data_IF_907851931322
#
_entry.id   IF_907851931322
#
_cell.length_a   1.000
_cell.length_b   1.000
_cell.length_c   1.000
_cell.angle_alpha   90.00
_cell.angle_beta   90.00
_cell.angle_gamma   90.00
#
_symmetry.space_group_name_H-M   'P 1'
#
loop_
_entity.id
_entity.type
_entity.pdbx_description
1 polymer ?
#
# COMPACT_ATOMS: atom_id res chain seq x y z
N UNK A 1 37.90 -52.12 -54.15
CA UNK A 1 36.58 -51.25 -53.87
C UNK A 1 36.19 -50.95 -52.74
N UNK A 2 36.38 -49.54 -52.16
CA UNK A 2 35.96 -49.59 -50.68
C UNK A 2 34.30 -49.67 -50.47
N UNK A 3 33.76 -49.59 -49.68
CA UNK A 3 32.39 -49.61 -49.22
C UNK A 3 32.10 -48.06 -48.50
N UNK A 4 31.31 -46.67 -49.02
CA UNK A 4 31.22 -46.16 -48.30
C UNK A 4 30.49 -46.09 -47.16
N UNK A 5 30.95 -45.99 -45.73
CA UNK A 5 30.38 -45.73 -44.13
C UNK A 5 29.52 -44.59 -44.68
N UNK A 6 27.68 -44.31 -44.45
CA UNK A 6 27.10 -42.94 -44.17
C UNK A 6 27.34 -43.17 -42.92
N UNK A 7 27.69 -42.30 -42.31
CA UNK A 7 27.29 -41.85 -40.51
C UNK A 7 26.25 -41.34 -40.65
N UNK A 8 25.25 -41.54 -39.87
CA UNK A 8 23.87 -41.04 -39.68
C UNK A 8 23.86 -40.02 -38.05
N UNK A 9 24.37 -38.61 -38.69
CA UNK A 9 24.28 -38.20 -37.54
C UNK A 9 22.75 -37.85 -36.90
N UNK A 10 22.71 -38.34 -35.40
CA UNK A 10 21.18 -38.22 -34.70
C UNK A 10 21.44 -36.70 -34.00
N UNK A 11 20.47 -35.77 -34.64
CA UNK A 11 20.59 -34.20 -33.98
C UNK A 11 19.77 -34.56 -32.78
N UNK A 12 19.99 -34.50 -31.22
CA UNK A 12 18.75 -35.07 -30.40
C UNK A 12 18.66 -32.91 -30.30
N UNK A 13 17.26 -33.35 -30.63
CA UNK A 13 16.78 -32.00 -30.03
C UNK A 13 16.48 -32.27 -28.78
N UNK A 14 17.12 -30.53 -28.03
CA UNK A 14 17.27 -30.12 -26.54
C UNK A 14 15.89 -29.77 -26.81
N UNK A 15 14.22 -29.87 -26.27
CA UNK A 15 13.02 -29.26 -26.13
C UNK A 15 13.88 -28.22 -24.98
N UNK A 16 13.84 -27.48 -25.24
CA UNK A 16 14.06 -26.03 -23.88
C UNK A 16 12.77 -26.36 -23.16
N UNK A 17 12.75 -26.62 -21.86
CA UNK A 17 11.78 -26.52 -20.57
C UNK A 17 11.79 -25.14 -20.77
N UNK A 18 10.35 -23.91 -21.22
CA UNK A 18 10.49 -22.96 -20.83
C UNK A 18 10.68 -22.90 -19.35
N UNK A 19 10.72 -21.61 -18.75
CA UNK A 19 10.69 -21.13 -17.33
C UNK A 19 9.60 -21.52 -17.10
N UNK A 20 8.90 -22.65 -16.09
CA UNK A 20 7.55 -22.15 -15.67
C UNK A 20 7.30 -20.84 -15.08
N UNK A 21 6.60 -19.98 -15.52
CA UNK A 21 6.49 -18.48 -15.22
C UNK A 21 5.91 -18.60 -14.09
N UNK A 22 6.84 -18.15 -13.03
CA UNK A 22 6.37 -18.29 -11.28
C UNK A 22 4.55 -17.84 -11.09
N UNK A 23 4.00 -18.55 -10.82
CA UNK A 23 2.48 -17.63 -10.47
C UNK A 23 2.17 -16.33 -9.47
N UNK A 24 1.79 -15.15 -10.15
CA UNK A 24 0.92 -14.32 -9.92
C UNK A 24 1.01 -14.13 -8.23
N UNK A 25 1.96 -13.80 -7.52
CA UNK A 25 1.95 -13.36 -5.80
C UNK A 25 0.29 -12.97 -5.46
N UNK A 26 -0.49 -13.23 -4.51
CA UNK A 26 -2.19 -12.35 -3.96
C UNK A 26 -1.21 -11.06 -3.62
N UNK A 27 -2.19 -9.91 -4.00
CA UNK A 27 -1.69 -9.04 -3.13
C UNK A 27 -3.05 -8.14 -2.09
N UNK A 28 -1.76 -8.04 -1.21
CA UNK A 28 -2.61 -6.87 -0.17
C UNK A 28 -2.37 -5.44 -0.58
N UNK A 29 -3.40 -4.41 -1.41
CA UNK A 29 -3.26 -3.57 -1.25
C UNK A 29 -3.42 -2.14 -0.55
N UNK A 30 -2.06 -1.78 -0.18
CA UNK A 30 -2.19 -0.99 0.97
C UNK A 30 -2.56 0.34 0.66
N UNK A 31 -3.04 1.17 -0.23
CA UNK A 31 -3.58 1.98 -1.39
C UNK A 31 -4.57 2.26 -1.53
N UNK A 32 -5.68 2.62 -1.57
CA UNK A 32 -7.05 2.65 -2.50
C UNK A 32 -7.72 3.81 -1.76
N UNK A 33 -7.86 4.90 -2.53
CA UNK A 33 -9.02 5.66 -2.41
C UNK A 33 -10.85 5.58 -3.54
N UNK A 34 -11.40 5.84 -2.85
CA UNK A 34 -13.02 5.93 -3.77
C UNK A 34 -13.54 6.22 -3.04
N UNK A 35 -13.30 7.95 -3.70
CA UNK A 35 -14.11 9.59 -2.92
C UNK A 35 -15.33 9.44 -4.09
N UNK A 36 -15.84 10.41 -3.41
CA UNK A 36 -17.39 10.91 -4.42
C UNK A 36 -17.25 10.96 -5.84
N UNK A 37 -16.55 11.25 -6.19
CA UNK A 37 -16.17 11.25 -7.74
C UNK A 37 -15.79 10.26 -8.89
N UNK A 38 -15.20 8.74 -8.15
CA UNK A 38 -15.00 7.47 -8.17
C UNK A 38 -16.70 6.99 -8.26
N UNK A 39 -17.11 6.91 -6.89
CA UNK A 39 -18.28 6.04 -7.02
C UNK A 39 -19.66 6.78 -7.93
N UNK A 40 -20.16 7.87 -8.40
CA UNK A 40 -20.49 8.64 -9.66
C UNK A 40 -19.99 7.87 -10.27
N UNK A 41 -19.14 7.36 -11.23
CA UNK A 41 -18.99 6.79 -12.51
C UNK A 41 -18.43 5.25 -12.57
N UNK A 42 -18.28 4.77 -11.36
CA UNK A 42 -17.64 3.60 -10.92
C UNK A 42 -18.54 3.22 -9.39
N UNK A 43 -19.66 2.13 -9.67
CA UNK A 43 -19.88 1.72 -8.68
C UNK A 43 -19.51 0.92 -7.77
N UNK A 44 -19.60 0.15 -6.54
CA UNK A 44 -19.08 -0.33 -5.35
C UNK A 44 -18.88 -1.85 -6.41
N UNK A 45 -19.52 -2.57 -7.11
CA UNK A 45 -19.49 -3.95 -8.04
C UNK A 45 -18.46 -4.24 -8.62
N UNK A 46 -18.43 -2.71 -9.54
CA UNK A 46 -17.43 -2.35 -10.43
C UNK A 46 -16.16 -2.40 -10.19
N UNK A 47 -15.65 -1.59 -8.63
CA UNK A 47 -14.54 -1.42 -8.13
C UNK A 47 -14.24 -2.73 -7.84
N UNK A 48 -15.11 -3.62 -6.95
CA UNK A 48 -14.64 -4.92 -6.25
C UNK A 48 -14.45 -6.24 -7.49
N UNK A 49 -15.10 -5.25 -8.60
CA UNK A 49 -14.52 -6.17 -9.52
C UNK A 49 -12.82 -6.36 -10.21
N UNK A 50 -12.84 -4.72 -10.44
CA UNK A 50 -11.46 -4.40 -10.83
C UNK A 50 -10.40 -5.03 -9.53
N UNK A 51 -10.77 -4.89 -8.51
CA UNK A 51 -9.38 -5.14 -7.35
C UNK A 51 -9.40 -6.78 -7.45
N UNK A 52 -10.30 -7.46 -7.55
CA UNK A 52 -10.57 -9.11 -7.84
C UNK A 52 -9.81 -9.19 -9.63
N UNK A 53 -10.06 -8.96 -10.52
CA UNK A 53 -9.30 -9.32 -11.92
C UNK A 53 -8.11 -8.86 -12.02
N UNK A 54 -7.34 -7.70 -10.74
CA UNK A 54 -6.27 -7.64 -10.71
C UNK A 54 -5.31 -8.47 -9.54
N UNK A 55 -5.91 -9.42 -9.21
CA UNK A 55 -5.40 -10.06 -8.34
C UNK A 55 -5.41 -10.20 -6.78
N UNK A 56 -6.01 -8.48 -6.53
CA UNK A 56 -5.67 -7.88 -4.89
C UNK A 56 -7.03 -8.86 -4.64
N UNK A 57 -6.44 -9.40 -3.05
CA UNK A 57 -7.45 -10.49 -2.22
C UNK A 57 -7.72 -9.68 -1.06
N UNK A 58 -7.28 -8.53 -0.77
CA UNK A 58 -7.22 -7.34 0.50
C UNK A 58 -6.82 -6.52 -0.23
N UNK A 59 -7.66 -4.95 0.46
CA UNK A 59 -7.24 -3.38 0.44
C UNK A 59 -7.21 -2.81 1.23
N UNK A 60 -6.20 -2.06 1.72
CA UNK A 60 -6.32 -0.43 2.79
C UNK A 60 -7.52 0.43 1.73
N UNK A 61 -8.86 0.86 2.14
CA UNK A 61 -9.52 1.79 1.50
C UNK A 61 -9.41 3.04 2.23
N UNK A 62 -9.23 3.98 1.83
CA UNK A 62 -9.73 5.57 2.57
C UNK A 62 -10.68 6.57 1.01
N UNK A 63 -11.30 7.27 2.10
CA UNK A 63 -12.73 7.41 0.64
C UNK A 63 -12.45 9.57 1.56
N UNK A 64 -12.68 10.16 0.93
CA UNK A 64 -13.11 11.46 1.08
C UNK A 64 -14.43 12.19 0.35
N UNK A 65 -15.86 12.43 0.87
CA UNK A 65 -15.84 11.71 2.24
C UNK A 65 -15.81 10.25 2.53
N UNK A 66 -16.23 9.57 3.85
CA UNK A 66 -15.50 8.06 4.03
C UNK A 66 -16.78 7.24 3.72
N UNK A 67 -17.79 7.95 3.20
CA UNK A 67 -18.85 6.75 2.46
C UNK A 67 -18.56 5.74 1.50
N UNK A 68 -17.85 6.40 0.72
CA UNK A 68 -17.03 4.94 0.19
C UNK A 68 -16.31 4.36 0.30
N UNK A 69 -15.40 4.19 1.48
CA UNK A 69 -15.07 3.41 2.41
C UNK A 69 -15.91 2.46 2.88
N UNK A 70 -17.07 2.83 3.50
CA UNK A 70 -18.25 2.70 3.87
C UNK A 70 -18.69 1.18 2.82
N UNK A 71 -19.05 2.09 1.36
CA UNK A 71 -19.67 0.76 0.95
C UNK A 71 -19.37 0.01 0.36
N UNK A 72 -17.54 0.12 -0.10
CA UNK A 72 -16.85 -1.00 -0.19
C UNK A 72 -16.64 -2.13 1.10
N UNK A 73 -16.62 -1.64 1.79
CA UNK A 73 -16.69 -2.50 3.00
C UNK A 73 -17.44 -3.43 3.62
N UNK A 74 -18.89 -2.78 3.58
CA UNK A 74 -20.09 -3.32 4.05
C UNK A 74 -20.73 -4.29 2.67
N UNK A 75 -19.76 -4.34 1.70
CA UNK A 75 -19.86 -4.95 0.60
C UNK A 75 -19.28 -6.25 0.18
N UNK A 76 -17.91 -6.25 0.42
CA UNK A 76 -16.75 -6.86 0.92
C UNK A 76 -15.88 -7.02 2.20
N UNK A 77 -16.31 -7.11 3.32
CA UNK A 77 -15.53 -6.91 4.50
C UNK A 77 -14.53 -7.89 4.86
N UNK A 78 -14.39 -8.91 4.29
CA UNK A 78 -12.87 -9.67 4.25
C UNK A 78 -12.05 -8.98 3.38
N UNK A 79 -12.20 -8.39 2.25
CA UNK A 79 -11.42 -7.64 1.19
C UNK A 79 -11.34 -6.48 1.63
N UNK A 80 -12.28 -5.64 2.09
CA UNK A 80 -11.82 -4.12 2.12
C UNK A 80 -11.63 -4.13 4.29
N UNK A 81 -9.99 -3.42 4.00
CA UNK A 81 -9.70 -3.08 5.55
C UNK A 81 -9.96 -1.25 5.32
N UNK A 82 -10.88 -0.53 5.94
CA UNK A 82 -11.36 0.52 6.10
C UNK A 82 -10.37 1.54 6.92
N UNK A 83 -10.55 2.38 6.45
CA UNK A 83 -9.11 3.66 6.53
C UNK A 83 -10.04 4.85 6.51
N UNK A 84 -9.84 5.39 7.59
CA UNK A 84 -10.88 6.95 8.03
C UNK A 84 -9.82 7.93 7.67
N UNK A 85 -10.22 8.64 6.60
CA UNK A 85 -9.66 10.02 6.23
C UNK A 85 -10.23 10.84 7.12
N UNK A 86 -9.74 11.79 7.47
CA UNK A 86 -9.56 12.91 8.70
C UNK A 86 -11.18 14.27 7.62
N UNK A 87 -11.41 13.68 6.47
CA UNK A 87 -11.48 15.31 5.15
C UNK A 87 -13.11 14.68 5.30
N UNK A 88 -14.01 15.36 5.80
CA UNK A 88 -15.48 15.45 4.95
C UNK A 88 -15.30 16.09 3.84
N UNK A 89 -14.44 17.18 3.13
CA UNK A 89 -14.81 17.26 1.86
C UNK A 89 -12.86 17.66 1.82
N UNK A 90 -12.96 17.60 0.33
CA UNK A 90 -11.49 18.29 0.20
C UNK A 90 -10.73 19.34 0.65
N UNK A 91 -11.53 20.22 1.13
CA UNK A 91 -11.25 21.12 1.31
C UNK A 91 -10.41 21.37 2.93
N UNK A 92 -10.93 20.06 3.46
CA UNK A 92 -10.68 20.42 4.90
C UNK A 92 -8.96 19.53 5.25
N UNK A 93 -8.18 19.13 3.90
CA UNK A 93 -6.59 19.31 3.21
C UNK A 93 -6.12 20.24 4.18
N UNK A 94 -6.51 21.55 3.93
CA UNK A 94 -6.02 22.76 4.31
C UNK A 94 -5.54 23.24 5.66
N UNK A 95 -6.82 22.59 6.51
CA UNK A 95 -6.55 23.05 7.76
C UNK A 95 -7.11 22.10 9.29
N UNK A 96 -7.37 20.92 8.58
CA UNK A 96 -7.85 19.84 9.80
C UNK A 96 -6.86 19.80 10.88
N UNK A 97 -5.29 19.70 11.34
CA UNK A 97 -4.61 19.89 12.11
C UNK A 97 -5.37 20.48 13.07
N UNK A 98 -5.71 21.95 12.80
CA UNK A 98 -6.13 22.47 14.05
C UNK A 98 -7.71 22.69 13.96
N UNK A 99 -8.70 22.33 13.04
CA UNK A 99 -10.17 22.06 12.88
C UNK A 99 -10.53 21.35 13.93
N UNK A 100 -11.56 21.68 15.21
CA UNK A 100 -11.80 20.94 15.95
C UNK A 100 -13.44 20.08 15.68
N UNK A 101 -14.04 21.14 14.22
CA UNK A 101 -15.17 20.02 13.32
C UNK A 101 -14.31 18.84 12.69
N UNK A 102 -13.12 18.20 12.25
CA UNK A 102 -13.19 17.42 12.01
C UNK A 102 -12.55 16.79 12.82
N UNK A 103 -12.28 17.06 14.36
CA UNK A 103 -11.95 15.73 15.45
C UNK A 103 -13.34 15.44 15.88
N UNK A 104 -14.76 16.25 16.33
CA UNK A 104 -15.49 15.69 16.02
C UNK A 104 -15.81 15.00 14.90
N UNK A 105 -15.92 14.74 13.80
CA UNK A 105 -16.18 14.10 12.32
C UNK A 105 -15.74 12.72 12.86
N UNK A 106 -14.08 12.87 13.33
CA UNK A 106 -13.62 11.49 13.51
C UNK A 106 -14.08 10.63 14.44
N UNK A 107 -13.89 11.86 15.61
CA UNK A 107 -14.51 10.54 16.65
C UNK A 107 -16.00 10.32 16.77
N UNK A 108 -16.63 11.01 15.92
CA UNK A 108 -18.00 10.38 16.02
C UNK A 108 -18.38 9.08 14.67
N UNK A 109 -17.26 9.30 13.45
CA UNK A 109 -17.00 7.94 12.82
C UNK A 109 -16.16 6.68 13.85
N UNK A 110 -15.51 6.81 14.51
CA UNK A 110 -14.61 6.09 14.97
C UNK A 110 -15.96 5.00 16.03
N UNK A 111 -17.33 5.50 16.51
CA UNK A 111 -17.78 4.80 17.28
C UNK A 111 -18.78 3.19 16.47
N UNK A 112 -18.10 3.59 15.10
CA UNK A 112 -18.79 2.11 14.23
C UNK A 112 -17.66 1.04 14.04
N UNK A 113 -16.68 1.38 14.89
CA UNK A 113 -15.58 -0.01 15.26
C UNK A 113 -15.05 -0.44 14.17
N UNK A 114 -15.11 -0.34 12.83
CA UNK A 114 -14.59 -1.03 11.59
C UNK A 114 -13.12 -0.48 11.35
N UNK A 115 -13.18 0.47 11.84
CA UNK A 115 -11.66 0.91 11.16
C UNK A 115 -10.60 0.56 11.82
N UNK A 116 -9.50 0.28 10.67
CA UNK A 116 -8.26 0.03 11.29
C UNK A 116 -7.12 0.92 11.13
N UNK A 117 -7.27 1.87 10.91
CA UNK A 117 -6.46 3.61 10.81
C UNK A 117 -6.72 4.78 10.44
N UNK A 118 -7.14 6.05 11.06
CA UNK A 118 -6.48 7.41 10.44
C UNK A 118 -6.00 7.60 9.39
N UNK A 119 -6.26 8.08 8.20
CA UNK A 119 -5.72 8.42 7.14
C UNK A 119 -5.87 7.83 5.72
N UNK A 120 -5.40 8.32 4.25
CA UNK A 120 -4.49 9.00 4.11
C UNK A 120 -4.81 10.55 4.63
N UNK A 121 -3.60 11.16 5.36
CA UNK A 121 -3.70 12.03 5.62
C UNK A 121 -2.31 13.21 5.80
N UNK A 122 -2.41 14.38 4.78
CA UNK A 122 -1.63 15.28 5.02
C UNK A 122 -0.94 16.66 6.39
N UNK A 123 0.43 16.58 5.96
CA UNK A 123 0.36 17.99 7.50
C UNK A 123 2.11 18.61 6.79
N UNK A 124 2.01 19.61 7.46
CA UNK A 124 3.25 19.72 7.10
C UNK A 124 4.10 19.73 8.72
N UNK A 125 5.31 19.98 8.79
CA UNK A 125 6.55 19.80 9.58
C UNK A 125 5.76 19.93 11.06
N UNK A 126 5.14 21.59 11.39
CA UNK A 126 4.92 22.62 11.89
C UNK A 126 3.34 22.51 12.31
N UNK A 127 3.33 21.30 11.84
CA UNK A 127 1.73 20.57 12.28
C UNK A 127 1.79 19.29 13.33
N UNK A 128 2.73 18.58 13.76
CA UNK A 128 2.59 17.66 13.57
C UNK A 128 2.63 17.61 15.02
N UNK A 129 2.43 18.65 16.38
CA UNK A 129 1.83 18.91 17.37
C UNK A 129 0.54 19.71 17.88
N UNK A 130 -0.19 19.24 16.23
CA UNK A 130 -1.56 20.48 16.39
C UNK A 130 -2.52 20.16 16.98
N UNK A 131 -3.51 20.46 17.36
CA UNK A 131 -4.40 20.08 18.68
C UNK A 131 -4.95 18.57 18.21
N UNK A 132 -5.56 18.94 17.05
CA UNK A 132 -6.21 17.81 16.27
C UNK A 132 -5.42 16.67 16.02
N UNK A 133 -3.91 16.67 15.44
CA UNK A 133 -3.12 15.77 15.31
C UNK A 133 -2.81 14.87 16.73
N UNK A 134 -2.18 15.90 18.05
CA UNK A 134 -2.14 15.06 18.98
C UNK A 134 -3.19 14.33 19.71
N UNK A 135 -5.15 14.73 19.40
CA UNK A 135 -6.13 13.91 19.58
C UNK A 135 -6.05 12.63 18.82
N UNK A 136 -5.88 12.61 17.18
CA UNK A 136 -5.72 11.79 16.48
C UNK A 136 -4.75 10.48 17.19
N UNK A 137 -3.81 11.29 17.54
CA UNK A 137 -2.62 9.98 18.06
C UNK A 137 -2.99 9.35 19.53
N UNK A 138 -3.53 9.83 20.34
CA UNK A 138 -4.36 10.01 21.44
C UNK A 138 -5.62 8.26 21.18
N UNK A 139 -6.04 8.88 20.66
CA UNK A 139 -7.24 7.71 19.26
C UNK A 139 -6.93 6.57 18.96
N UNK A 140 -5.64 6.78 18.04
CA UNK A 140 -4.85 5.63 17.64
C UNK A 140 -3.84 4.75 18.23
N UNK A 141 -3.71 5.26 19.26
CA UNK A 141 -3.06 4.53 20.92
C UNK A 141 -4.34 3.57 21.43
N UNK A 142 -5.20 4.86 21.99
CA UNK A 142 -6.24 3.92 22.96
C UNK A 142 -7.11 2.76 21.74
N UNK A 143 -7.21 2.77 20.21
CA UNK A 143 -8.25 1.72 19.64
C UNK A 143 -7.34 0.79 18.51
N UNK A 144 -5.75 1.40 18.91
CA UNK A 144 -4.88 0.14 17.83
C UNK A 144 -5.06 0.49 16.88
N UNK A 145 -5.02 1.69 16.46
CA UNK A 145 -5.42 2.03 14.56
C UNK A 145 -3.56 2.55 14.58
N UNK A 146 -3.60 2.69 13.18
CA UNK A 146 -2.84 3.19 12.37
C UNK A 146 -2.60 4.55 11.70
N UNK A 147 -1.90 5.39 11.67
CA UNK A 147 -1.48 6.24 10.97
C UNK A 147 -1.04 5.85 9.34
N UNK A 148 -2.21 6.23 8.70
CA UNK A 148 -1.34 6.15 6.76
C UNK A 148 -0.96 7.87 6.67
N UNK A 149 0.06 8.50 6.50
CA UNK A 149 0.80 9.80 5.95
C UNK A 149 1.51 9.69 4.96
N UNK A 150 0.85 11.14 4.66
CA UNK A 150 1.52 11.36 3.04
C UNK A 150 1.92 12.36 2.98
N UNK A 151 3.72 12.59 3.92
CA UNK A 151 4.40 13.81 4.31
C UNK A 151 6.07 13.54 3.90
N UNK A 152 6.59 14.54 4.00
CA UNK A 152 7.80 14.27 3.95
C UNK A 152 8.80 13.56 4.74
N UNK A 153 10.07 13.16 4.76
CA UNK A 153 10.94 12.48 5.75
C UNK A 153 11.43 13.45 6.71
N UNK A 154 10.82 14.36 7.07
CA UNK A 154 11.63 15.48 7.89
C UNK A 154 10.28 15.31 8.53
N UNK A 155 8.80 15.34 8.02
CA UNK A 155 7.49 15.40 8.51
C UNK A 155 7.30 14.04 9.26
N UNK A 156 7.76 12.80 8.92
CA UNK A 156 7.22 11.31 9.40
C UNK A 156 8.52 11.16 10.39
N UNK A 157 9.44 11.70 10.60
CA UNK A 157 10.77 11.28 11.31
C UNK A 157 9.79 12.27 12.56
N UNK A 158 9.66 13.47 12.34
CA UNK A 158 9.30 14.38 13.27
C UNK A 158 7.80 13.31 14.15
N UNK A 159 7.22 12.79 13.36
CA UNK A 159 6.46 12.15 14.14
C UNK A 159 6.21 10.95 14.73
N UNK A 160 7.02 10.03 14.10
CA UNK A 160 7.57 9.17 14.78
C UNK A 160 8.37 9.42 16.48
N UNK A 161 9.32 10.19 15.89
CA UNK A 161 9.58 10.79 17.46
C UNK A 161 8.89 11.48 18.34
N UNK A 162 7.81 11.92 17.74
CA UNK A 162 6.66 12.51 19.06
C UNK A 162 6.08 11.69 19.32
N UNK A 163 5.46 10.44 18.69
CA UNK A 163 4.65 9.73 19.09
C UNK A 163 4.87 8.29 18.69
N UNK A 164 6.09 8.05 19.45
CA UNK A 164 6.65 6.43 19.16
C UNK A 164 5.69 5.56 19.71
N UNK A 165 4.34 5.84 20.12
CA UNK A 165 3.59 4.28 19.85
C UNK A 165 2.23 4.53 19.13
N UNK A 166 2.62 5.48 18.16
CA UNK A 166 1.64 5.18 17.23
C UNK A 166 2.46 4.54 15.98
N UNK A 167 1.60 3.11 15.23
CA UNK A 167 1.79 2.78 14.23
C UNK A 167 1.69 3.69 12.92
N UNK A 168 3.13 3.57 12.06
CA UNK A 168 2.43 4.68 11.17
C UNK A 168 3.27 3.64 9.66
N UNK A 169 2.03 4.13 8.58
CA UNK A 169 2.13 3.15 7.00
C UNK A 169 2.91 4.60 6.75
N UNK A 170 3.86 4.87 6.15
CA UNK A 170 4.02 5.94 5.71
C UNK A 170 3.78 5.98 3.67
N UNK A 171 2.98 6.50 3.59
CA UNK A 171 2.55 6.78 1.95
C UNK A 171 3.60 6.75 0.79
N UNK A 172 3.90 6.02 -0.10
CA UNK A 172 4.66 6.18 -1.41
C UNK A 172 5.95 6.66 -0.52
N UNK A 173 6.71 6.30 0.55
CA UNK A 173 7.59 6.75 1.47
C UNK A 173 8.27 8.38 0.74
N UNK A 174 6.95 9.14 1.31
CA UNK A 174 7.19 10.85 1.12
C UNK A 174 7.72 11.36 -0.24
N UNK A 175 6.62 10.35 -1.58
CA UNK A 175 7.15 10.64 -2.79
C UNK A 175 8.40 10.61 -3.36
N UNK A 176 9.03 11.34 -2.69
CA UNK A 176 10.76 11.69 -3.04
C UNK A 176 11.92 10.63 -2.30
N UNK A 177 11.50 10.54 -1.08
CA UNK A 177 12.78 9.92 -0.11
C UNK A 177 13.67 8.72 -1.05
N UNK A 178 14.71 9.16 -0.80
CA UNK A 178 16.20 8.02 -1.21
C UNK A 178 15.68 6.38 -0.74
N UNK A 179 16.32 5.20 -1.11
CA UNK A 179 16.32 4.42 -0.66
C UNK A 179 17.17 4.39 0.75
N UNK A 180 18.45 5.36 0.82
CA UNK A 180 18.99 5.24 1.61
C UNK A 180 18.30 6.07 2.82
N UNK A 181 17.55 7.37 2.48
CA UNK A 181 16.58 7.76 3.57
C UNK A 181 15.51 7.27 4.30
N UNK A 182 14.78 6.01 3.74
CA UNK A 182 13.92 5.26 3.75
C UNK A 182 14.52 4.14 4.65
N UNK A 183 15.77 3.57 4.51
CA UNK A 183 16.73 2.70 5.08
C UNK A 183 16.69 3.00 6.59
N UNK A 184 17.58 4.25 6.84
CA UNK A 184 17.69 5.14 7.93
C UNK A 184 16.83 5.48 8.64
N UNK A 185 15.44 5.28 8.17
CA UNK A 185 14.26 5.59 8.93
C UNK A 185 13.88 4.13 9.51
N UNK A 186 13.51 3.16 8.61
CA UNK A 186 13.07 2.16 8.97
C UNK A 186 14.09 1.43 9.79
N UNK A 187 15.32 1.37 10.27
CA UNK A 187 16.59 1.01 11.04
C UNK A 187 16.30 1.68 12.51
N UNK A 188 15.80 2.65 12.15
CA UNK A 188 15.09 3.55 13.17
C UNK A 188 14.03 3.19 14.12
N UNK A 189 13.11 3.46 13.63
CA UNK A 189 11.37 2.92 13.81
C UNK A 189 11.17 2.00 13.53
N UNK A 190 10.92 1.15 14.96
CA UNK A 190 10.57 0.06 14.92
C UNK A 190 8.97 -0.48 14.31
N UNK A 191 8.35 0.95 14.49
CA UNK A 191 6.94 1.74 14.33
C UNK A 191 6.11 1.90 12.87
N UNK A 192 7.25 1.93 11.99
CA UNK A 192 7.26 2.53 10.90
C UNK A 192 7.24 1.30 9.65
N UNK A 193 6.07 1.35 8.78
CA UNK A 193 5.87 0.84 7.58
C UNK A 193 5.46 1.94 6.23
N UNK A 194 6.23 1.37 5.55
CA UNK A 194 6.34 2.06 4.43
C UNK A 194 5.06 1.45 3.34
N UNK A 195 4.90 1.82 2.21
CA UNK A 195 4.01 1.59 0.86
C UNK A 195 4.70 2.63 0.10
N UNK A 196 4.26 1.81 -0.87
CA UNK A 196 5.66 2.14 -2.08
C UNK A 196 4.25 2.42 -3.24
N UNK A 197 3.20 2.93 -3.20
CA UNK A 197 2.46 3.23 -4.51
C UNK A 197 3.07 4.63 -4.99
N UNK A 198 3.18 4.97 -6.68
CA UNK A 198 3.59 5.88 -6.94
C UNK A 198 5.14 6.29 -7.29
N UNK A 199 6.04 4.53 -6.42
CA UNK A 199 7.38 4.79 -6.35
C UNK A 199 7.84 4.61 -7.67
N UNK A 200 8.58 5.23 -8.82
CA UNK A 200 9.06 4.73 -10.08
C UNK A 200 10.79 4.09 -9.93
N UNK A 201 11.09 4.66 -9.00
CA UNK A 201 12.41 4.31 -8.29
C UNK A 201 12.36 2.76 -8.07
N UNK A 202 11.61 2.18 -7.58
CA UNK A 202 11.68 0.79 -6.81
C UNK A 202 12.05 0.17 -7.88
N UNK A 203 11.79 0.59 -9.06
CA UNK A 203 11.68 -0.74 -10.10
C UNK A 203 12.31 0.77 -11.74
N UNK A 204 12.90 1.41 -11.80
CA UNK A 204 13.01 2.52 -12.84
C UNK A 204 12.94 1.17 -14.22
N UNK A 205 11.97 1.55 -14.89
CA UNK A 205 11.84 0.37 -16.57
C UNK A 205 11.35 -0.98 -16.31
N UNK A 206 11.28 -1.18 -14.96
CA UNK A 206 10.64 -2.81 -14.73
C UNK A 206 11.52 -3.24 -14.26
N UNK A 207 12.78 -2.86 -14.24
CA UNK A 207 13.81 -3.38 -12.79
C UNK A 207 14.45 -3.05 -11.79
N UNK A 208 13.83 -3.84 -10.89
CA UNK A 208 14.09 -3.69 -9.63
C UNK A 208 15.70 -3.24 -9.11
N UNK A 209 15.60 -2.12 -8.95
CA UNK A 209 16.87 -1.47 -8.10
C UNK A 209 17.50 -1.83 -7.21
N UNK A 210 19.10 -1.72 -7.16
CA UNK A 210 19.88 -2.41 -6.24
C UNK A 210 19.65 -1.88 -4.70
N UNK A 211 19.00 -0.33 -4.57
CA UNK A 211 19.62 -0.45 -3.30
C UNK A 211 18.35 -0.91 -2.44
N UNK A 212 17.04 -0.30 -3.63
CA UNK A 212 15.70 -0.85 -2.97
C UNK A 212 15.85 -2.29 -3.09
N UNK A 213 16.10 -3.11 -3.47
CA UNK A 213 16.64 -4.74 -3.26
C UNK A 213 16.92 -5.20 -2.10
N UNK A 214 18.26 -3.79 -1.86
CA UNK A 214 19.15 -4.60 -1.07
C UNK A 214 18.15 -4.21 0.66
N UNK A 215 17.29 -3.63 0.86
CA UNK A 215 16.61 -2.86 1.78
C UNK A 215 15.45 -3.68 1.96
N UNK A 216 14.59 -4.16 0.54
CA UNK A 216 13.86 -5.26 0.81
C UNK A 216 14.41 -6.41 1.88
N UNK A 217 15.72 -7.05 1.13
CA UNK A 217 16.48 -7.89 1.89
C UNK A 217 16.18 -8.02 3.10
N UNK A 218 16.93 -6.68 3.63
CA UNK A 218 17.45 -6.27 4.86
C UNK A 218 15.91 -6.53 5.83
N UNK A 219 14.88 -5.59 5.28
CA UNK A 219 13.75 -5.32 6.22
C UNK A 219 12.09 -6.04 5.52
N UNK A 220 12.13 -6.98 4.83
CA UNK A 220 11.26 -7.75 4.20
C UNK A 220 9.53 -7.78 4.97
N UNK A 221 9.82 -7.45 6.12
CA UNK A 221 8.40 -7.18 6.67
C UNK A 221 8.29 -6.02 7.23
N UNK A 222 8.67 -4.85 6.55
CA UNK A 222 8.51 -3.53 6.43
C UNK A 222 8.14 -2.49 5.38
N UNK A 223 7.95 -3.22 4.20
CA UNK A 223 7.26 -2.70 3.07
C UNK A 223 5.74 -3.30 2.52
N UNK A 224 5.03 -2.78 1.50
CA UNK A 224 3.80 -2.80 1.66
C UNK A 224 3.50 -2.17 -0.01
N UNK A 225 2.83 -2.86 -0.75
CA UNK A 225 2.50 -2.33 -2.19
C UNK A 225 1.57 -1.65 -2.21
N UNK A 226 1.06 -0.65 -3.28
CA UNK A 226 0.03 -0.08 -3.32
C UNK A 226 -0.23 0.80 -5.06
N UNK A 227 -1.64 1.02 -5.02
CA UNK A 227 -1.95 1.63 -6.59
C UNK A 227 -2.05 3.17 -6.21
N UNK A 228 -2.88 3.64 -5.25
CA UNK A 228 -3.07 4.85 -4.83
C UNK A 228 -4.44 5.35 -5.90
N UNK A 229 -5.16 4.57 -5.91
CA UNK A 229 -6.03 5.45 -6.94
C UNK A 229 -7.13 6.66 -6.51
N UNK A 230 -5.93 7.60 -6.14
CA UNK A 230 -6.27 9.60 -6.24
C UNK A 230 -7.50 10.38 -6.40
N UNK A 231 -7.43 9.64 -8.35
CA UNK A 231 -8.58 10.15 -9.15
C UNK A 231 -9.08 9.11 -9.92
N UNK A 232 -10.14 9.33 -10.19
CA UNK A 232 -11.07 8.21 -11.02
C UNK A 232 -10.36 7.62 -12.49
N UNK A 233 -9.39 8.50 -12.82
CA UNK A 233 -8.74 7.76 -13.95
C UNK A 233 -7.46 6.92 -13.75
N UNK A 234 -7.51 6.83 -12.20
CA UNK A 234 -6.46 5.69 -11.89
C UNK A 234 -6.97 4.05 -11.53
N UNK A 235 -8.13 4.34 -11.91
CA UNK A 235 -9.13 2.90 -11.47
C UNK A 235 -8.94 2.08 -13.03
N UNK A 236 -8.72 2.57 -14.06
CA UNK A 236 -8.84 1.44 -15.57
C UNK A 236 -7.31 1.40 -15.41
N UNK A 237 -6.32 1.91 -15.01
CA UNK A 237 -4.90 1.37 -14.57
C UNK A 237 -4.43 0.76 -13.77
N UNK A 238 -4.99 0.15 -12.96
CA UNK A 238 -4.94 -0.18 -12.04
C UNK A 238 -4.45 -1.76 -12.07
N UNK A 239 -4.86 -2.77 -13.03
CA UNK A 239 -4.75 -3.76 -13.31
C UNK A 239 -2.99 -3.51 -13.85
N UNK A 240 -2.96 -2.62 -14.79
CA UNK A 240 -1.71 -2.20 -15.30
C UNK A 240 -0.61 -2.10 -14.14
N UNK A 241 -0.87 -1.28 -13.22
CA UNK A 241 0.11 -0.96 -11.91
C UNK A 241 -0.06 -2.24 -11.58
N UNK A 242 -0.78 -2.77 -11.02
CA UNK A 242 -0.30 -4.53 -10.66
C UNK A 242 0.20 -5.62 -11.39
N UNK A 243 0.21 -5.56 -12.29
CA UNK A 243 1.32 -5.70 -13.18
C UNK A 243 2.88 -5.31 -13.06
N UNK A 244 3.22 -4.31 -13.13
CA UNK A 244 4.56 -3.83 -12.90
C UNK A 244 4.80 -4.29 -11.39
N UNK A 245 3.85 -3.88 -10.42
CA UNK A 245 4.10 -4.72 -8.82
C UNK A 245 4.63 -5.88 -9.06
N UNK A 246 4.06 -6.99 -9.78
CA UNK A 246 4.07 -8.57 -10.06
C UNK A 246 5.62 -8.71 -10.71
N UNK A 247 6.33 -7.44 -11.64
CA UNK A 247 6.79 -7.58 -12.28
C UNK A 247 8.59 -7.35 -11.63
N UNK A 248 8.40 -6.59 -10.72
CA UNK A 248 9.69 -6.25 -9.46
C UNK A 248 9.59 -7.19 -8.75
N UNK A 249 8.80 -7.83 -8.00
CA UNK A 249 8.62 -8.53 -7.10
C UNK A 249 9.32 -10.13 -7.31
N UNK A 250 8.57 -10.05 -9.06
CA UNK A 250 9.45 -11.85 -9.23
C UNK A 250 11.30 -11.96 -9.62
N UNK A 251 11.90 -10.27 -9.14
CA UNK A 251 13.03 -10.08 -8.82
C UNK A 251 13.71 -10.63 -7.70
N UNK A 252 12.51 -10.59 -6.59
CA UNK A 252 13.23 -11.17 -5.22
C UNK A 252 13.07 -12.33 -4.79
N UNK A 253 13.63 -13.09 -3.88
CA UNK A 253 13.34 -14.21 -3.19
C UNK A 253 11.64 -14.42 -2.90
N UNK A 254 11.24 -15.82 -2.92
CA UNK A 254 10.08 -15.57 -3.10
C UNK A 254 9.45 -15.43 -1.85
N UNK A 255 9.97 -15.68 -0.95
CA UNK A 255 9.94 -15.57 0.77
C UNK A 255 9.70 -14.25 1.04
N UNK A 256 10.80 -13.19 0.43
CA UNK A 256 10.60 -11.83 0.49
C UNK A 256 9.81 -11.48 -0.15
N UNK A 257 9.60 -11.58 -1.31
CA UNK A 257 8.19 -11.43 -2.58
C UNK A 257 7.02 -11.51 -1.47
N UNK A 258 6.47 -12.66 -1.32
CA UNK A 258 5.28 -12.95 -0.29
C UNK A 258 4.93 -11.93 0.70
N UNK A 259 6.28 -11.57 1.31
CA UNK A 259 5.82 -10.97 2.63
C UNK A 259 5.10 -9.60 2.09
N UNK A 260 5.81 -8.87 0.89
CA UNK A 260 5.56 -7.50 0.70
C UNK A 260 4.77 -7.47 -0.52
N UNK A 261 4.41 -8.57 -0.87
CA UNK A 261 3.35 -8.86 -1.67
C UNK A 261 1.64 -8.96 -0.81
N UNK A 262 2.03 -9.22 0.04
CA UNK A 262 0.60 -9.78 0.68
C UNK A 262 0.84 -9.87 2.11
N UNK A 263 1.80 -10.57 2.97
CA UNK A 263 1.92 -11.17 4.29
C UNK A 263 1.57 -10.28 4.59
N UNK A 264 2.74 -9.56 4.76
CA UNK A 264 2.70 -8.27 5.83
C UNK A 264 1.55 -7.21 5.67
N UNK A 265 0.85 -6.63 4.74
CA UNK A 265 -0.87 -6.47 5.12
C UNK A 265 -1.63 -7.51 5.79
N UNK A 266 -1.70 -8.62 5.57
CA UNK A 266 -2.50 -9.80 6.30
C UNK A 266 -2.28 -9.62 7.73
N UNK A 267 -0.72 -9.55 7.73
CA UNK A 267 -0.45 -10.20 9.68
C UNK A 267 -0.69 -8.49 9.76
N UNK A 268 -0.18 -7.38 9.48
CA UNK A 268 -1.05 -6.05 10.36
C UNK A 268 -2.16 -5.78 10.28
N UNK A 269 -3.06 -6.96 9.43
CA UNK A 269 -4.47 -6.29 9.59
C UNK A 269 -5.15 -7.54 9.24
N UNK A 270 -5.21 -8.87 10.02
CA UNK A 270 -5.74 -10.03 9.76
C UNK A 270 -6.96 -9.74 9.75
N UNK A 271 -7.66 -11.37 8.55
CA UNK A 271 -9.03 -11.05 8.27
C UNK A 271 -10.38 -11.11 9.51
N UNK A 272 -11.17 -10.69 9.52
CA UNK A 272 -12.27 -11.19 10.43
C UNK A 272 -12.32 -12.56 10.40
N UNK A 273 -12.33 -13.32 11.46
CA UNK A 273 -12.90 -14.51 11.89
C UNK A 273 -14.16 -15.38 11.29
N UNK A 274 -14.49 -16.19 10.67
CA UNK A 274 -15.82 -16.71 10.22
C UNK A 274 -16.55 -16.77 11.89
#
# INVERSE_FOLDING_TARGET
MKPMGWLVLAVAAAVGAEPARAQPLPIFDAHIHYSQPDWDQLGPERVLAILKDANVRRALVSSTPDDGTLKLHEKAPTMIVPFLRPYRTQGDMASWPRDLGVAAYVEERLKRGIYKGIGEFHLGTADVEAPVVTRFAELAVQHGLFFEVHVDDVTVERLLTRYPRVRIIWAHAGMSASAATVGRLVDRFPNLWVELSLRSDVAPGGSLDGEWRALFLRHPDRFLVGTDTWVTSRWPSLPDGMREIQRWLAQLPRDVAEQIAHRNGERLFPAPSP
#
